data_IF_841052078765
#
_entry.id   IF_841052078765
#
_cell.length_a   1.000
_cell.length_b   1.000
_cell.length_c   1.000
_cell.angle_alpha   90.00
_cell.angle_beta   90.00
_cell.angle_gamma   90.00
#
_symmetry.space_group_name_H-M   'P 1'
#
loop_
_entity.id
_entity.type
_entity.pdbx_description
1 polymer ?
#
# COMPACT_ATOMS: atom_id res chain seq x y z
N UNK A 1 23.41 -2.60 3.73
CA UNK A 1 21.81 -2.79 2.56
C UNK A 1 21.81 -1.44 1.54
N UNK A 2 21.49 -1.70 0.53
CA UNK A 2 21.41 -0.68 -0.65
C UNK A 2 20.42 0.44 -0.26
N UNK A 3 20.29 1.17 -0.31
CA UNK A 3 19.47 2.27 -0.21
C UNK A 3 18.32 2.41 -1.42
N UNK A 4 18.48 0.85 -1.96
CA UNK A 4 17.43 0.58 -3.42
C UNK A 4 16.58 -0.50 -2.37
N UNK A 5 17.50 -1.48 -1.53
CA UNK A 5 16.68 -2.79 -0.79
C UNK A 5 16.33 -1.78 0.23
N UNK A 6 16.72 -0.83 1.19
CA UNK A 6 15.52 -0.24 1.86
C UNK A 6 14.31 0.60 1.30
N UNK A 7 14.38 1.18 0.43
CA UNK A 7 13.37 1.35 -0.16
C UNK A 7 12.13 0.08 -0.58
N UNK A 8 13.02 -1.22 -1.40
CA UNK A 8 12.16 -1.79 -1.65
C UNK A 8 11.35 -2.71 0.05
N UNK A 9 12.06 -2.70 0.78
CA UNK A 9 11.68 -3.23 2.20
C UNK A 9 10.35 -2.77 2.48
N UNK A 10 10.55 -0.88 2.60
CA UNK A 10 9.80 -0.03 2.92
C UNK A 10 8.26 -0.35 2.19
N UNK A 11 8.37 -0.70 0.39
CA UNK A 11 7.00 -0.83 -0.44
C UNK A 11 6.93 -2.36 -0.04
N UNK A 12 7.56 -3.24 0.47
CA UNK A 12 6.71 -4.45 1.26
C UNK A 12 5.98 -4.75 2.52
N UNK A 13 6.43 -3.69 3.44
CA UNK A 13 5.67 -3.38 4.75
C UNK A 13 4.47 -2.80 4.51
N UNK A 14 4.25 -1.70 3.06
CA UNK A 14 3.58 -0.89 2.72
C UNK A 14 2.03 -2.15 2.30
N UNK A 15 2.20 -2.70 1.31
CA UNK A 15 1.98 -3.71 0.61
C UNK A 15 1.30 -4.94 1.83
N UNK A 16 1.78 -5.18 2.52
CA UNK A 16 1.51 -5.89 3.83
C UNK A 16 0.39 -5.58 4.17
N UNK A 17 0.46 -3.80 4.85
CA UNK A 17 -1.05 -3.30 5.31
C UNK A 17 -1.68 -2.85 4.44
N UNK A 18 -1.37 -2.48 2.82
CA UNK A 18 -2.45 -2.60 2.00
C UNK A 18 -3.27 -3.86 2.05
N UNK A 19 -2.70 -5.24 2.07
CA UNK A 19 -3.66 -6.07 2.08
C UNK A 19 -4.51 -6.50 2.81
N UNK A 20 -3.99 -6.32 4.43
CA UNK A 20 -4.69 -6.32 5.93
C UNK A 20 -5.60 -5.23 5.85
N UNK A 21 -5.60 -4.17 4.76
CA UNK A 21 -6.79 -3.46 4.72
C UNK A 21 -7.82 -3.64 3.20
N UNK A 22 -7.15 -4.46 2.45
CA UNK A 22 -8.38 -5.28 1.19
C UNK A 22 -9.52 -6.16 2.17
N UNK A 23 -8.72 -6.39 3.45
CA UNK A 23 -9.21 -7.82 3.81
C UNK A 23 -10.12 -7.22 4.56
N UNK A 24 -10.11 -5.83 5.67
CA UNK A 24 -10.84 -5.62 6.39
C UNK A 24 -12.13 -5.61 5.37
N UNK A 25 -11.52 -4.31 3.54
CA UNK A 25 -13.16 -3.98 3.16
C UNK A 25 -13.79 -5.32 2.29
N UNK A 26 -13.18 -6.29 2.41
CA UNK A 26 -13.94 -7.59 1.84
C UNK A 26 -14.49 -8.04 2.80
N UNK A 27 -14.19 -8.13 3.82
CA UNK A 27 -15.02 -8.15 5.27
C UNK A 27 -16.21 -7.34 5.83
N UNK A 28 -16.27 -6.13 5.25
CA UNK A 28 -17.30 -4.66 5.22
C UNK A 28 -18.00 -4.96 4.35
N UNK A 29 -17.73 -5.48 3.09
CA UNK A 29 -18.54 -5.44 2.34
C UNK A 29 -19.69 -7.31 2.47
N UNK A 30 -18.91 -8.10 3.13
CA UNK A 30 -19.80 -9.11 3.47
C UNK A 30 -20.94 -9.09 4.71
N UNK A 31 -20.74 -8.00 4.97
CA UNK A 31 -21.72 -7.41 6.55
C UNK A 31 -23.40 -7.54 6.10
N UNK A 32 -23.82 -8.06 6.88
CA UNK A 32 -25.87 -7.65 6.80
C UNK A 32 -25.74 -5.91 6.69
N UNK A 33 -25.29 -5.45 7.27
CA UNK A 33 -25.71 -3.88 7.00
C UNK A 33 -23.98 -3.52 6.84
N UNK A 34 -23.78 -2.57 5.48
CA UNK A 34 -22.80 -2.02 4.77
C UNK A 34 -23.03 -0.33 5.69
N UNK A 35 -21.74 -0.37 6.59
CA UNK A 35 -21.46 1.22 6.76
C UNK A 35 -20.47 1.79 5.51
N UNK A 36 -21.36 2.39 4.35
CA UNK A 36 -21.09 3.57 3.24
C UNK A 36 -19.60 4.24 4.01
N UNK A 37 -20.27 5.39 4.65
CA UNK A 37 -19.19 6.00 5.01
C UNK A 37 -17.60 5.27 5.88
N UNK A 38 -17.49 3.85 6.12
CA UNK A 38 -16.63 3.30 6.88
C UNK A 38 -15.95 2.51 5.35
N UNK A 39 -16.92 2.70 4.62
CA UNK A 39 -16.31 1.89 3.27
C UNK A 39 -15.63 2.85 1.97
N UNK A 40 -15.90 4.32 2.52
CA UNK A 40 -15.53 4.77 1.62
C UNK A 40 -13.70 5.59 2.10
N UNK A 41 -14.10 5.68 3.71
CA UNK A 41 -12.77 6.07 4.20
C UNK A 41 -11.76 4.53 3.71
N UNK A 42 -12.40 4.02 3.98
CA UNK A 42 -11.37 2.40 3.59
C UNK A 42 -10.37 2.40 2.53
N UNK A 43 -11.42 2.64 1.44
CA UNK A 43 -11.03 2.77 -0.20
C UNK A 43 -9.78 4.13 -0.18
N UNK A 44 -10.36 5.07 0.76
CA UNK A 44 -9.15 6.25 0.28
C UNK A 44 -7.84 5.86 1.18
N UNK A 45 -8.20 5.10 2.47
CA UNK A 45 -7.03 4.27 2.73
C UNK A 45 -6.21 4.04 1.89
N UNK A 46 -6.80 2.43 1.11
CA UNK A 46 -6.26 1.32 0.24
C UNK A 46 -5.38 3.04 -0.65
N UNK A 47 -6.41 3.61 -1.62
CA UNK A 47 -5.87 4.44 -2.74
C UNK A 47 -4.56 5.09 -2.12
N UNK A 48 -4.15 5.70 -0.75
CA UNK A 48 -3.26 6.20 0.02
C UNK A 48 -1.58 5.38 -0.13
N UNK A 49 -2.13 4.20 0.16
CA UNK A 49 -1.10 2.94 0.56
C UNK A 49 -0.89 2.73 -0.82
N UNK A 50 -1.70 2.65 -2.06
CA UNK A 50 -0.82 2.34 -3.34
C UNK A 50 -0.18 3.28 -3.86
N UNK A 51 -0.33 5.03 -3.36
CA UNK A 51 0.24 5.68 -4.03
C UNK A 51 1.60 5.67 -2.81
N UNK A 52 2.33 4.90 -1.86
CA UNK A 52 3.09 5.51 -1.20
C UNK A 52 4.09 4.18 -1.61
N UNK A 53 2.85 2.94 -2.21
CA UNK A 53 4.01 1.87 -2.73
C UNK A 53 4.76 2.25 -3.89
N UNK A 54 4.04 3.02 -4.89
CA UNK A 54 4.47 2.99 -6.16
C UNK A 54 5.49 4.02 -5.72
N UNK A 55 5.43 5.51 -5.05
CA UNK A 55 6.88 6.11 -4.62
C UNK A 55 7.93 5.56 -4.32
N UNK A 56 7.70 4.11 -3.23
CA UNK A 56 8.86 3.88 -2.88
C UNK A 56 9.61 2.96 -4.42
N UNK A 57 8.61 2.19 -4.91
CA UNK A 57 9.09 1.47 -6.18
C UNK A 57 9.70 2.63 -6.86
N UNK A 58 9.42 3.62 -7.46
CA UNK A 58 10.04 4.45 -7.75
C UNK A 58 11.28 5.25 -7.42
N UNK A 59 11.47 5.50 -6.01
CA UNK A 59 12.80 5.59 -5.35
C UNK A 59 13.89 4.35 -6.04
N UNK A 60 13.30 3.14 -5.68
CA UNK A 60 14.21 1.77 -5.83
C UNK A 60 15.06 1.86 -6.86
N UNK A 61 14.08 2.10 -8.27
CA UNK A 61 14.40 2.12 -9.38
C UNK A 61 15.27 3.17 -9.59
N UNK A 62 15.16 5.01 -8.97
CA UNK A 62 16.06 5.70 -9.19
C UNK A 62 17.52 5.88 -8.93
N UNK A 63 17.02 4.76 -7.70
CA UNK A 63 18.94 4.37 -6.77
C UNK A 63 19.37 3.53 -7.98
N UNK A 64 18.68 2.37 -8.14
CA UNK A 64 19.55 1.79 -8.97
C UNK A 64 20.17 2.00 -10.12
N UNK A 65 18.97 3.25 -11.03
CA UNK A 65 19.80 3.43 -12.26
C UNK A 65 20.60 4.62 -12.01
N UNK A 66 21.01 4.70 -10.95
CA UNK A 66 22.10 6.05 -10.42
C UNK A 66 23.20 4.83 -9.68
N UNK A 67 23.03 3.89 -9.52
CA UNK A 67 24.25 2.97 -8.99
C UNK A 67 24.68 1.87 -10.06
N UNK A 68 24.25 2.16 -10.93
CA UNK A 68 24.84 1.06 -12.23
C UNK A 68 25.35 2.08 -13.37
#
# INVERSE_FOLDING_TARGET
MTSADDALGRAEELLTDLNRKRDELEQLANADDIDGDAAVDLIADLADLARQIEAELTRARTIADADG
#
